data_IF_284234260081
#
_entry.id   IF_284234260081
#
_cell.length_a   1.000
_cell.length_b   1.000
_cell.length_c   1.000
_cell.angle_alpha   90.00
_cell.angle_beta   90.00
_cell.angle_gamma   90.00
#
_symmetry.space_group_name_H-M   'P 1'
#
loop_
_entity.id
_entity.type
_entity.pdbx_description
1 polymer ?
#
# COMPACT_ATOMS: atom_id res chain seq x y z
N UNK A 1 -12.69 20.03 41.59
CA UNK A 1 -14.22 20.12 41.62
C UNK A 1 -14.53 19.10 40.17
N UNK A 2 -15.61 18.44 40.16
CA UNK A 2 -16.02 17.72 39.82
C UNK A 2 -16.84 18.27 38.87
N UNK A 3 -17.29 18.42 37.32
CA UNK A 3 -18.41 18.48 36.32
C UNK A 3 -18.51 16.93 34.90
N UNK A 4 -19.49 16.78 35.52
CA UNK A 4 -19.96 15.90 34.74
C UNK A 4 -20.92 16.27 33.59
N UNK A 5 -20.62 15.75 32.62
CA UNK A 5 -21.38 15.99 31.19
C UNK A 5 -22.22 14.99 31.22
N UNK A 6 -23.23 15.51 31.13
CA UNK A 6 -24.97 14.18 30.96
C UNK A 6 -24.85 13.49 29.52
N UNK A 7 -24.77 13.03 29.34
CA UNK A 7 -25.31 12.61 27.71
C UNK A 7 -26.51 12.30 27.53
N UNK A 8 -27.62 13.05 27.04
CA UNK A 8 -28.95 12.73 27.09
C UNK A 8 -29.19 11.70 25.99
N UNK A 9 -30.10 10.63 26.44
CA UNK A 9 -30.54 9.48 25.00
C UNK A 9 -32.10 10.62 24.96
N UNK A 10 -31.79 10.82 23.47
CA UNK A 10 -33.25 10.51 22.83
C UNK A 10 -33.79 9.44 22.13
N UNK A 11 -34.37 8.49 22.61
CA UNK A 11 -35.39 7.52 22.11
C UNK A 11 -36.20 8.37 21.49
N UNK A 12 -37.11 8.22 20.22
CA UNK A 12 -37.84 8.42 19.22
C UNK A 12 -38.43 7.16 18.90
N UNK A 13 -39.81 6.28 19.67
CA UNK A 13 -40.40 5.38 19.13
C UNK A 13 -41.59 5.83 18.22
N UNK A 14 -41.38 5.19 17.21
CA UNK A 14 -42.63 5.55 16.38
C UNK A 14 -42.66 3.94 15.73
N UNK A 15 -43.73 2.84 15.79
CA UNK A 15 -45.05 3.02 15.87
C UNK A 15 -45.09 1.85 14.79
N UNK A 16 -45.64 0.70 14.81
CA UNK A 16 -45.93 -0.45 14.13
C UNK A 16 -47.30 0.12 13.32
N UNK A 17 -47.72 0.24 11.95
CA UNK A 17 -49.41 -0.53 11.51
C UNK A 17 -48.91 -1.43 10.68
N UNK A 18 -49.59 -2.39 11.34
CA UNK A 18 -50.07 -3.89 10.68
C UNK A 18 -51.49 -3.79 9.42
N UNK A 19 -51.40 -4.19 8.62
CA UNK A 19 -52.40 -4.30 7.92
C UNK A 19 -52.31 -5.74 7.14
N UNK A 20 -53.20 -6.45 7.67
CA UNK A 20 -53.58 -7.76 7.65
C UNK A 20 -54.12 -7.57 6.31
N UNK A 21 -54.25 -8.55 5.20
CA UNK A 21 -54.97 -9.01 3.92
C UNK A 21 -54.72 -9.92 3.84
N UNK A 22 -56.08 -10.74 4.15
CA UNK A 22 -56.23 -12.29 4.29
C UNK A 22 -56.84 -12.49 2.95
N UNK A 23 -56.72 -13.98 2.26
CA UNK A 23 -57.04 -14.48 0.87
C UNK A 23 -56.54 -15.86 0.63
N UNK A 24 -57.26 -16.98 1.38
CA UNK A 24 -56.99 -18.07 1.18
C UNK A 24 -57.56 -18.97 -0.04
N UNK A 25 -56.61 -20.07 -0.79
CA UNK A 25 -57.27 -21.02 -1.40
C UNK A 25 -55.88 -21.84 -1.73
N UNK A 26 -56.45 -23.31 -0.83
CA UNK A 26 -55.45 -24.33 -1.09
C UNK A 26 -54.87 -25.00 -2.73
N UNK A 27 -54.10 -25.30 -2.89
CA UNK A 27 -53.86 -26.32 -3.86
C UNK A 27 -52.18 -27.13 -3.89
N UNK A 28 -52.33 -28.04 -3.55
CA UNK A 28 -51.24 -29.08 -3.61
C UNK A 28 -50.35 -29.52 -4.33
N UNK A 29 -49.11 -29.08 -4.34
CA UNK A 29 -48.43 -29.08 -5.54
C UNK A 29 -46.72 -29.30 -4.96
N UNK A 30 -46.08 -30.70 -5.00
CA UNK A 30 -45.19 -30.54 -4.27
C UNK A 30 -44.07 -30.14 -5.34
N UNK A 31 -43.00 -29.02 -5.40
CA UNK A 31 -42.29 -28.82 -6.54
C UNK A 31 -40.86 -28.41 -5.53
N UNK A 32 -39.63 -29.46 -5.44
CA UNK A 32 -38.64 -28.87 -4.98
C UNK A 32 -37.79 -28.07 -5.99
N UNK A 33 -38.23 -26.73 -6.33
CA UNK A 33 -37.12 -25.55 -6.90
C UNK A 33 -36.83 -25.28 -5.73
N UNK A 34 -35.25 -24.95 -5.83
CA UNK A 34 -34.55 -24.07 -5.43
C UNK A 34 -34.59 -22.73 -5.74
N UNK A 35 -35.58 -21.96 -5.52
CA UNK A 35 -35.56 -20.89 -5.71
C UNK A 35 -34.30 -20.04 -4.93
N UNK A 36 -33.57 -19.79 -6.52
CA UNK A 36 -32.12 -19.32 -6.29
C UNK A 36 -32.80 -17.34 -5.73
N UNK A 37 -32.56 -17.29 -4.55
CA UNK A 37 -32.92 -15.85 -3.92
C UNK A 37 -32.21 -14.97 -5.27
N UNK A 38 -32.73 -14.02 -5.93
CA UNK A 38 -32.42 -13.10 -7.03
C UNK A 38 -31.54 -12.04 -5.61
N UNK A 39 -30.45 -12.22 -5.54
CA UNK A 39 -29.65 -11.27 -5.15
C UNK A 39 -29.91 -10.29 -5.56
N UNK A 40 -30.71 -8.94 -5.04
CA UNK A 40 -30.62 -7.66 -5.35
C UNK A 40 -29.29 -6.60 -5.42
N UNK A 41 -28.39 -7.75 -5.72
CA UNK A 41 -27.04 -7.19 -5.98
C UNK A 41 -26.48 -6.60 -7.55
N UNK A 42 -26.54 -5.15 -7.69
CA UNK A 42 -26.42 -4.15 -8.80
C UNK A 42 -25.13 -5.27 -9.70
N UNK A 43 -25.08 -4.93 -11.04
CA UNK A 43 -23.86 -4.97 -11.69
C UNK A 43 -22.55 -4.11 -11.59
N UNK A 44 -22.34 -3.29 -10.26
CA UNK A 44 -21.36 -2.23 -10.15
C UNK A 44 -20.17 -2.97 -9.50
N UNK A 45 -19.07 -2.33 -9.50
CA UNK A 45 -17.87 -3.46 -8.84
C UNK A 45 -17.00 -2.08 -8.56
N UNK A 46 -17.52 -1.42 -7.21
CA UNK A 46 -16.46 -0.13 -6.64
C UNK A 46 -15.21 -0.43 -6.29
N UNK A 47 -14.01 -0.08 -7.09
CA UNK A 47 -12.64 -0.42 -6.34
C UNK A 47 -12.08 1.21 -5.85
N UNK A 48 -11.63 1.23 -4.93
CA UNK A 48 -10.62 2.44 -3.78
C UNK A 48 -9.50 2.05 -4.56
N UNK A 49 -8.79 3.06 -5.10
CA UNK A 49 -7.74 3.37 -5.39
C UNK A 49 -6.94 4.78 -5.30
N UNK A 50 -5.74 4.76 -5.04
CA UNK A 50 -4.96 6.55 -5.31
C UNK A 50 -4.61 6.84 -6.34
N UNK A 51 -4.02 5.57 -7.07
CA UNK A 51 -3.92 6.38 -8.68
C UNK A 51 -4.65 4.56 -9.62
N UNK A 52 -4.22 5.81 -11.06
CA UNK A 52 -4.75 4.74 -12.14
C UNK A 52 -3.84 3.32 -12.27
N UNK A 53 -2.46 3.46 -11.74
CA UNK A 53 -1.58 1.83 -11.72
C UNK A 53 -2.52 0.68 -11.71
N UNK A 54 -3.62 0.26 -11.03
CA UNK A 54 -4.06 -1.15 -10.36
C UNK A 54 -5.49 -1.26 -11.68
N UNK A 55 -5.85 -0.06 -11.99
CA UNK A 55 -7.20 -0.09 -13.46
C UNK A 55 -6.04 -0.40 -14.98
N UNK A 56 -4.65 0.35 -14.68
CA UNK A 56 -3.80 -0.05 -16.31
C UNK A 56 -3.87 -1.51 -16.48
N UNK A 57 -3.11 -2.16 -14.82
CA UNK A 57 -2.32 -3.42 -14.86
C UNK A 57 -3.54 -4.06 -15.13
N UNK A 58 -4.63 -4.23 -14.28
CA UNK A 58 -6.03 -5.17 -14.74
C UNK A 58 -6.67 -5.56 -15.92
N UNK A 59 -6.93 -3.79 -16.32
CA UNK A 59 -7.18 -3.94 -17.92
C UNK A 59 -6.37 -4.72 -18.79
N UNK A 60 -4.67 -4.23 -18.89
CA UNK A 60 -3.89 -5.03 -19.71
C UNK A 60 -3.76 -6.76 -19.35
N UNK A 61 -4.45 -7.42 -18.37
CA UNK A 61 -4.22 -8.89 -18.22
C UNK A 61 -5.36 -9.46 -18.34
N UNK A 62 -6.66 -8.63 -17.78
CA UNK A 62 -8.11 -9.35 -17.47
C UNK A 62 -8.76 -9.31 -18.81
N UNK A 63 -8.98 -10.50 -19.08
CA UNK A 63 -9.48 -10.78 -20.96
C UNK A 63 -11.00 -10.39 -20.72
N UNK A 64 -11.86 -10.09 -19.80
CA UNK A 64 -13.18 -9.91 -19.43
C UNK A 64 -13.43 -8.29 -19.57
N UNK A 65 -12.61 -7.59 -20.07
CA UNK A 65 -12.69 -6.50 -19.80
C UNK A 65 -12.96 -5.67 -21.90
N UNK A 66 -14.15 -4.79 -22.11
CA UNK A 66 -14.56 -4.93 -22.88
C UNK A 66 -14.34 -3.18 -23.26
N UNK A 67 -14.37 -2.54 -22.78
CA UNK A 67 -14.00 -1.15 -22.90
C UNK A 67 -14.14 0.20 -21.47
N UNK A 68 -13.47 0.99 -21.35
CA UNK A 68 -13.09 1.89 -20.52
C UNK A 68 -13.63 3.42 -21.08
N UNK A 69 -13.97 3.68 -19.84
CA UNK A 69 -14.85 5.41 -20.57
C UNK A 69 -13.75 6.74 -21.03
N UNK A 70 -13.88 7.46 -21.68
CA UNK A 70 -12.39 8.01 -21.65
C UNK A 70 -12.24 8.93 -21.00
N UNK A 71 -12.23 9.17 -19.46
CA UNK A 71 -11.60 9.79 -18.21
C UNK A 71 -11.33 8.74 -17.37
N UNK A 72 -11.23 7.43 -18.01
CA UNK A 72 -11.07 6.09 -16.97
C UNK A 72 -11.57 6.15 -15.86
N UNK A 73 -12.73 6.78 -15.46
CA UNK A 73 -13.68 6.73 -14.02
C UNK A 73 -14.18 4.83 -13.93
N UNK A 74 -14.97 4.74 -15.37
CA UNK A 74 -15.55 3.62 -15.76
C UNK A 74 -14.87 1.98 -16.44
N UNK A 75 -14.65 0.85 -16.07
CA UNK A 75 -14.34 -0.25 -17.04
C UNK A 75 -15.74 -1.11 -17.05
N UNK A 76 -16.03 -1.65 -18.29
CA UNK A 76 -16.95 -2.14 -18.57
C UNK A 76 -16.77 -3.63 -19.22
N UNK A 77 -17.12 -5.04 -18.74
CA UNK A 77 -16.81 -5.97 -18.56
C UNK A 77 -17.59 -6.54 -20.15
N UNK A 78 -17.63 -7.63 -20.27
CA UNK A 78 -18.14 -8.14 -21.20
C UNK A 78 -19.68 -8.66 -20.95
N UNK A 79 -20.07 -9.10 -19.64
CA UNK A 79 -21.54 -9.49 -19.08
C UNK A 79 -21.90 -8.39 -19.00
N UNK A 80 -21.26 -7.21 -18.99
CA UNK A 80 -22.19 -5.69 -18.45
C UNK A 80 -22.07 -5.36 -17.15
N UNK A 81 -21.14 -5.85 -16.53
CA UNK A 81 -20.72 -5.43 -15.04
C UNK A 81 -19.58 -4.25 -15.84
N UNK A 82 -20.30 -3.05 -14.51
CA UNK A 82 -19.03 -2.37 -14.33
C UNK A 82 -17.93 -2.49 -13.20
N UNK A 83 -17.35 -1.68 -13.31
CA UNK A 83 -15.92 -1.56 -12.52
C UNK A 83 -15.90 0.23 -12.25
N UNK A 84 -16.04 0.60 -11.29
CA UNK A 84 -15.88 1.61 -11.16
C UNK A 84 -14.77 2.27 -10.25
N UNK A 85 -13.81 2.65 -11.07
CA UNK A 85 -12.86 3.46 -9.94
C UNK A 85 -12.57 4.68 -9.41
N UNK A 86 -12.61 4.49 -7.96
CA UNK A 86 -13.00 5.65 -7.14
C UNK A 86 -11.50 6.09 -6.44
N UNK A 87 -10.81 6.74 -7.20
CA UNK A 87 -9.31 7.50 -6.96
C UNK A 87 -9.33 8.91 -5.79
N UNK A 88 -8.59 8.16 -5.07
CA UNK A 88 -8.02 9.44 -4.12
C UNK A 88 -6.92 9.68 -3.82
N UNK A 89 -5.74 10.20 -3.62
CA UNK A 89 -4.07 10.54 -3.82
C UNK A 89 -4.37 9.72 -2.47
N UNK A 90 -2.68 9.47 -2.53
CA UNK A 90 -2.58 9.05 -1.32
C UNK A 90 -1.76 9.99 -0.97
N UNK A 91 -1.06 10.93 -1.44
CA UNK A 91 -0.84 12.42 -0.55
C UNK A 91 -1.52 13.05 1.20
N UNK A 92 -0.36 13.16 1.66
CA UNK A 92 -0.88 13.44 3.00
C UNK A 92 -2.05 12.78 3.60
N UNK A 93 -1.79 11.31 3.33
CA UNK A 93 -2.82 10.53 3.99
C UNK A 93 -4.30 10.32 3.44
N UNK A 94 -5.16 11.11 2.53
CA UNK A 94 -6.05 11.43 1.75
C UNK A 94 -6.57 10.19 1.59
N UNK A 95 -6.22 9.77 0.52
CA UNK A 95 -6.70 8.36 0.61
C UNK A 95 -7.65 7.15 1.26
N UNK A 96 -6.59 7.09 2.79
CA UNK A 96 -7.10 6.22 3.91
C UNK A 96 -8.20 7.01 4.40
N UNK A 97 -8.27 8.38 4.48
CA UNK A 97 -9.31 9.39 5.22
C UNK A 97 -10.19 9.06 4.63
N UNK A 98 -10.30 9.13 3.00
CA UNK A 98 -11.51 8.70 2.10
C UNK A 98 -12.03 7.31 2.20
N UNK A 99 -11.06 6.42 2.57
CA UNK A 99 -11.38 4.99 2.52
C UNK A 99 -12.21 4.28 3.88
N UNK A 100 -11.23 4.77 5.40
CA UNK A 100 -12.16 4.97 6.00
C UNK A 100 -13.42 5.73 6.53
N UNK A 101 -13.59 7.19 5.74
CA UNK A 101 -15.11 7.45 5.55
C UNK A 101 -16.03 6.88 4.66
N UNK A 102 -15.93 6.13 3.79
CA UNK A 102 -16.81 5.25 3.13
C UNK A 102 -16.77 4.41 3.63
N UNK A 103 -15.68 3.34 3.96
CA UNK A 103 -16.31 2.32 5.35
C UNK A 103 -17.06 2.32 6.33
N UNK A 104 -16.82 3.33 7.12
CA UNK A 104 -18.13 3.65 7.99
C UNK A 104 -19.39 4.03 8.03
N UNK A 105 -19.62 4.54 6.21
CA UNK A 105 -21.43 4.22 5.64
C UNK A 105 -21.39 2.63 5.16
N UNK A 106 -20.45 1.90 4.83
CA UNK A 106 -20.66 0.17 4.38
C UNK A 106 -21.70 -0.55 4.65
N UNK A 107 -21.91 -0.32 6.04
CA UNK A 107 -23.68 -0.86 6.16
C UNK A 107 -24.96 -0.52 5.80
N UNK A 108 -24.80 0.55 5.53
CA UNK A 108 -25.58 1.67 4.86
C UNK A 108 -26.08 2.22 3.74
N UNK A 109 -25.15 1.82 3.14
CA UNK A 109 -24.72 2.16 1.53
C UNK A 109 -25.77 1.23 0.70
N UNK A 110 -26.35 1.33 -0.50
CA UNK A 110 -26.89 0.69 -1.63
C UNK A 110 -25.90 -0.23 -2.07
N UNK A 111 -26.33 -1.57 -2.46
CA UNK A 111 -26.11 -1.93 -3.46
C UNK A 111 -24.95 -2.19 -4.23
N UNK A 112 -25.40 -0.99 -5.00
CA UNK A 112 -24.20 -0.29 -5.84
C UNK A 112 -23.65 0.90 -5.30
N UNK A 113 -23.65 1.18 -4.02
CA UNK A 113 -22.78 2.10 -3.51
C UNK A 113 -21.39 1.38 -2.49
N UNK A 114 -21.68 0.31 -2.53
CA UNK A 114 -20.79 -0.23 -1.55
C UNK A 114 -19.56 -0.23 -2.15
N UNK A 115 -17.72 -0.18 -1.02
CA UNK A 115 -16.71 -0.43 -1.78
C UNK A 115 -16.61 -1.73 -1.75
N UNK A 116 -16.40 -2.94 -2.39
CA UNK A 116 -16.23 -4.11 -2.92
C UNK A 116 -14.58 -4.85 -3.03
N UNK A 117 -13.63 -3.82 -3.58
CA UNK A 117 -12.36 -3.78 -3.31
C UNK A 117 -11.76 -2.63 -2.77
N UNK A 118 -10.73 -2.52 -2.61
CA UNK A 118 -9.34 -1.41 -2.07
C UNK A 118 -8.46 -1.51 -2.21
N UNK A 119 -7.51 -1.07 -2.63
CA UNK A 119 -5.99 -0.83 -2.07
C UNK A 119 -5.58 -0.73 -0.45
N UNK A 120 -4.19 -1.52 -0.53
CA UNK A 120 -3.77 -1.12 1.16
C UNK A 120 -2.35 -1.25 0.85
N UNK A 121 -1.87 -0.44 1.45
CA UNK A 121 -0.51 -0.49 1.12
C UNK A 121 0.43 -1.31 2.67
N UNK A 122 1.66 -2.19 3.03
CA UNK A 122 1.87 -3.10 4.00
C UNK A 122 1.78 -2.32 4.73
N UNK A 123 2.16 -0.97 5.04
CA UNK A 123 2.38 0.00 6.30
C UNK A 123 1.08 -0.06 7.24
N UNK A 124 0.08 0.04 6.43
CA UNK A 124 -1.44 0.33 7.24
C UNK A 124 -2.36 -1.12 6.77
N UNK A 125 -1.92 -2.12 6.21
CA UNK A 125 -3.36 -3.20 6.01
C UNK A 125 -4.17 -3.92 7.41
N UNK A 126 -3.26 -4.08 8.47
CA UNK A 126 -3.77 -4.67 9.22
C UNK A 126 -4.81 -3.55 9.66
N UNK A 127 -4.73 -2.67 9.44
CA UNK A 127 -5.85 -1.31 10.11
C UNK A 127 -7.27 -2.40 9.36
N UNK A 128 -7.03 -3.13 8.15
CA UNK A 128 -8.33 -3.96 7.57
C UNK A 128 -8.73 -5.08 7.80
N UNK A 129 -7.39 -5.41 7.65
CA UNK A 129 -6.97 -7.01 7.73
C UNK A 129 -7.13 -7.74 9.29
N UNK A 130 -6.79 -6.92 10.01
CA UNK A 130 -7.40 -7.65 11.49
C UNK A 130 -8.83 -7.72 11.43
N UNK A 131 -8.45 -9.04 11.90
CA UNK A 131 -10.22 -9.97 12.35
C UNK A 131 -11.18 -9.35 13.21
N UNK A 132 -10.34 -8.87 13.68
CA UNK A 132 -11.80 -7.37 14.74
C UNK A 132 -12.18 -6.41 14.64
N UNK A 133 -11.01 -5.90 12.97
CA UNK A 133 -11.43 -4.48 12.24
C UNK A 133 -13.02 -4.90 11.66
N UNK A 134 -13.56 -6.15 11.05
CA UNK A 134 -14.89 -6.84 10.49
C UNK A 134 -14.75 -5.62 9.48
N UNK A 135 -13.90 -5.53 8.42
CA UNK A 135 -13.67 -4.77 7.91
C UNK A 135 -13.15 -5.45 6.51
N UNK A 136 -12.49 -6.02 6.34
CA UNK A 136 -12.10 -7.24 4.78
C UNK A 136 -12.19 -8.36 5.23
N UNK A 137 -13.43 -9.20 4.13
CA UNK A 137 -13.70 -10.32 4.66
C UNK A 137 -12.69 -11.94 4.07
N UNK A 138 -13.07 -12.81 4.79
CA UNK A 138 -11.93 -13.89 4.39
C UNK A 138 -12.47 -14.41 3.16
N UNK A 139 -11.37 -14.68 2.59
CA UNK A 139 -11.62 -14.90 0.47
C UNK A 139 -12.01 -16.02 0.66
N UNK A 140 -12.05 -16.76 1.45
CA UNK A 140 -12.76 -18.18 1.45
C UNK A 140 -14.61 -17.90 1.48
N UNK A 141 -14.42 -17.13 1.98
CA UNK A 141 -16.26 -16.78 2.09
C UNK A 141 -16.62 -16.04 0.92
N UNK A 142 -15.77 -15.71 -0.16
CA UNK A 142 -15.74 -15.68 -1.40
C UNK A 142 -15.83 -17.06 -2.38
N UNK A 143 -15.75 -18.00 -1.89
CA UNK A 143 -15.43 -18.81 -2.95
C UNK A 143 -14.62 -18.87 -3.66
N UNK A 144 -13.25 -18.32 -3.00
CA UNK A 144 -11.80 -18.41 -3.37
C UNK A 144 -11.32 -19.41 -2.37
N UNK A 145 -10.87 -20.41 -3.28
CA UNK A 145 -9.75 -21.30 -2.61
C UNK A 145 -8.11 -20.92 -2.66
N UNK A 146 -7.71 -20.70 -2.02
CA UNK A 146 -7.00 -19.92 -1.20
C UNK A 146 -5.16 -20.84 -1.44
N UNK A 147 -5.45 -21.50 -0.75
CA UNK A 147 -4.18 -22.46 -1.50
C UNK A 147 -4.31 -23.28 -3.20
N UNK A 148 -4.96 -23.11 -3.43
CA UNK A 148 -4.79 -22.96 -5.10
C UNK A 148 -4.45 -21.83 -5.53
N UNK A 149 -5.35 -20.65 -5.27
CA UNK A 149 -5.73 -19.43 -6.32
C UNK A 149 -4.16 -18.43 -6.00
N UNK A 150 -3.22 -19.01 -4.96
CA UNK A 150 -2.16 -18.19 -4.77
C UNK A 150 -1.20 -19.02 -4.36
N UNK A 151 -1.16 -20.45 -5.00
CA UNK A 151 -0.14 -21.29 -4.94
C UNK A 151 1.71 -20.77 -5.78
N UNK A 152 1.61 -20.16 -6.29
CA UNK A 152 2.18 -19.59 -7.14
C UNK A 152 3.09 -18.04 -6.25
N UNK A 153 2.18 -17.68 -5.02
CA UNK A 153 2.79 -16.46 -4.87
C UNK A 153 4.00 -16.64 -3.73
N UNK A 154 4.31 -15.69 -3.60
CA UNK A 154 5.59 -15.51 -2.09
C UNK A 154 4.65 -15.44 -1.37
N UNK A 155 5.35 -16.22 0.04
CA UNK A 155 4.46 -16.70 0.93
C UNK A 155 4.54 -14.95 2.06
N UNK A 156 5.64 -14.42 1.72
CA UNK A 156 5.70 -12.76 2.30
C UNK A 156 4.49 -12.32 1.93
N UNK A 157 3.98 -12.32 0.49
CA UNK A 157 2.90 -11.55 0.26
C UNK A 157 1.46 -11.90 0.77
N UNK A 158 1.48 -13.24 1.01
CA UNK A 158 0.44 -14.02 1.04
C UNK A 158 0.45 -13.69 2.56
N UNK A 159 1.51 -13.49 3.91
CA UNK A 159 1.36 -13.57 5.16
C UNK A 159 0.93 -12.19 5.65
N UNK A 160 1.34 -11.05 4.14
CA UNK A 160 1.26 -9.32 4.56
C UNK A 160 -0.62 -9.52 4.48
N UNK A 161 -1.65 -10.47 3.62
CA UNK A 161 -2.45 -9.81 3.53
C UNK A 161 -3.41 -10.81 4.65
N UNK A 162 -3.13 -11.66 5.16
CA UNK A 162 -3.45 -12.53 6.43
C UNK A 162 -3.62 -11.93 7.46
N UNK A 163 -4.84 -12.09 8.22
CA UNK A 163 -5.08 -12.05 9.46
C UNK A 163 -4.25 -12.22 10.54
N UNK A 164 -4.26 -11.79 11.83
CA UNK A 164 -3.32 -12.72 13.31
C UNK A 164 -3.53 -14.31 13.21
N UNK A 165 -4.55 -14.88 12.78
CA UNK A 165 -4.77 -15.96 12.79
C UNK A 165 -4.74 -17.13 11.49
N UNK A 166 -4.08 -15.92 10.91
CA UNK A 166 -3.45 -16.73 8.93
C UNK A 166 -4.70 -16.67 8.46
N UNK A 167 -5.34 -16.04 8.12
CA UNK A 167 -6.99 -16.18 7.47
C UNK A 167 -6.64 -15.49 6.29
N UNK A 168 -6.94 -15.54 5.22
CA UNK A 168 -6.12 -14.58 4.10
C UNK A 168 -7.61 -14.24 3.78
N UNK A 169 -7.35 -12.59 3.73
CA UNK A 169 -8.20 -11.93 3.60
C UNK A 169 -7.85 -10.51 2.29
N UNK A 170 -6.92 -10.74 1.66
CA UNK A 170 -6.29 -10.09 0.46
C UNK A 170 -5.68 -10.50 -0.17
N UNK A 171 -5.00 -10.19 -1.25
CA UNK A 171 -4.32 -10.59 -2.05
C UNK A 171 -3.03 -9.20 -2.46
N UNK A 172 -2.28 -9.46 -2.83
CA UNK A 172 -0.98 -8.94 -3.19
C UNK A 172 -1.17 -9.06 -4.91
N UNK A 173 -0.94 -7.29 -5.57
CA UNK A 173 -0.95 -7.53 -6.90
C UNK A 173 0.72 -7.08 -7.87
N UNK A 174 1.26 -6.76 -6.77
CA UNK A 174 2.70 -6.11 -6.63
C UNK A 174 3.47 -6.92 -5.48
N UNK A 175 5.27 -7.32 -6.51
CA UNK A 175 5.83 -8.17 -5.70
C UNK A 175 7.12 -6.68 -6.12
N UNK A 176 7.71 -5.77 -4.73
CA UNK A 176 7.96 -4.79 -4.76
C UNK A 176 9.63 -5.02 -4.16
N UNK A 177 10.75 -5.48 -5.04
CA UNK A 177 11.86 -5.82 -4.35
C UNK A 177 12.79 -4.48 -4.44
N UNK A 178 13.39 -4.65 -3.17
CA UNK A 178 14.36 -3.03 -3.07
C UNK A 178 15.45 -3.04 -3.88
N UNK A 179 16.02 -2.20 -4.51
CA UNK A 179 16.55 -1.36 -5.41
C UNK A 179 17.58 -0.69 -5.08
N UNK A 180 19.20 -0.71 -4.64
CA UNK A 180 20.12 0.64 -4.53
C UNK A 180 19.93 1.24 -6.41
N UNK A 181 19.52 2.54 -6.76
CA UNK A 181 19.88 3.22 -7.65
C UNK A 181 21.03 4.17 -7.71
N UNK A 182 21.85 4.69 -8.24
CA UNK A 182 22.88 5.27 -8.36
C UNK A 182 23.06 6.15 -9.55
N UNK A 183 23.78 7.35 -9.39
CA UNK A 183 24.58 8.30 -10.23
C UNK A 183 25.80 7.63 -10.89
N UNK A 184 25.84 7.69 -11.93
CA UNK A 184 27.03 6.75 -12.87
C UNK A 184 27.39 8.39 -13.16
N UNK A 185 27.69 9.56 -13.28
CA UNK A 185 28.38 10.38 -13.07
C UNK A 185 28.92 10.74 -11.89
N UNK A 186 28.55 10.66 -11.29
CA UNK A 186 28.98 10.45 -9.52
C UNK A 186 29.93 9.90 -9.53
N UNK A 187 29.74 8.40 -9.58
CA UNK A 187 30.26 7.32 -9.72
C UNK A 187 31.45 6.91 -10.47
N UNK A 188 31.56 7.88 -11.54
CA UNK A 188 32.68 7.64 -12.70
C UNK A 188 33.87 8.68 -12.16
N UNK A 189 33.10 9.79 -11.20
CA UNK A 189 34.01 10.99 -10.71
C UNK A 189 34.74 10.19 -9.21
N UNK A 190 34.03 9.75 -8.57
CA UNK A 190 34.43 9.31 -7.42
C UNK A 190 35.23 7.88 -7.71
N UNK A 191 35.00 7.04 -8.09
CA UNK A 191 35.92 5.60 -8.45
C UNK A 191 36.65 5.48 -9.38
N UNK A 192 36.36 6.27 -10.96
CA UNK A 192 36.71 5.97 -12.13
C UNK A 192 35.61 4.38 -12.85
N UNK A 193 34.77 4.58 -12.18
CA UNK A 193 33.69 3.09 -12.72
C UNK A 193 32.44 3.56 -12.87
N UNK A 194 31.73 3.64 -13.54
CA UNK A 194 29.84 3.40 -13.52
C UNK A 194 29.57 1.92 -13.84
N UNK A 195 30.41 0.99 -13.73
CA UNK A 195 29.53 -0.28 -13.94
C UNK A 195 28.62 -0.97 -12.41
N UNK A 196 27.59 -1.66 -12.84
CA UNK A 196 26.97 -1.69 -11.86
C UNK A 196 27.59 -3.21 -11.16
N UNK A 197 28.15 -3.52 -11.39
CA UNK A 197 28.93 -5.05 -10.70
C UNK A 197 30.02 -4.37 -9.97
N UNK A 198 30.90 -3.16 -10.21
CA UNK A 198 31.95 -2.74 -9.18
C UNK A 198 31.43 -1.94 -8.16
N UNK A 199 30.32 -1.19 -8.63
CA UNK A 199 29.30 -0.54 -7.64
C UNK A 199 28.19 -1.38 -6.66
N UNK A 200 28.20 -2.03 -7.19
CA UNK A 200 27.80 -3.21 -6.36
C UNK A 200 28.46 -3.97 -5.17
N UNK A 201 29.71 -3.86 -5.13
CA UNK A 201 30.40 -4.70 -4.20
C UNK A 201 31.47 -3.35 -3.54
N UNK A 202 31.09 -1.91 -3.82
CA UNK A 202 31.11 -1.14 -3.17
C UNK A 202 29.76 -0.82 -1.91
N UNK A 203 28.86 -1.47 -1.89
CA UNK A 203 27.37 -0.90 -1.46
C UNK A 203 26.87 -2.83 -1.13
N UNK A 204 27.58 -3.55 -1.28
CA UNK A 204 27.36 -4.91 -0.59
C UNK A 204 26.60 -5.04 0.81
N UNK A 205 27.55 -4.41 1.57
CA UNK A 205 27.10 -4.36 2.92
C UNK A 205 27.38 -3.13 3.86
N UNK A 206 27.33 -3.07 5.04
CA UNK A 206 27.14 -1.87 5.88
C UNK A 206 28.49 -1.13 5.81
N UNK A 207 29.49 -2.13 6.23
CA UNK A 207 31.01 -1.80 6.06
C UNK A 207 31.59 -1.12 4.97
N UNK A 208 31.66 -1.67 3.61
CA UNK A 208 31.84 -1.24 2.27
C UNK A 208 31.35 -0.30 1.92
N UNK A 209 30.02 -0.12 2.55
CA UNK A 209 29.01 0.96 2.33
C UNK A 209 29.47 2.20 2.79
N UNK A 210 29.67 1.96 3.96
CA UNK A 210 30.77 3.46 4.92
C UNK A 210 31.76 3.86 4.43
N UNK A 211 32.79 2.60 3.86
CA UNK A 211 33.72 2.91 3.35
C UNK A 211 33.49 4.02 2.50
N UNK A 212 32.54 3.68 1.06
CA UNK A 212 32.08 4.50 0.02
C UNK A 212 31.57 5.95 0.23
N UNK A 213 30.59 5.61 1.29
CA UNK A 213 30.51 6.82 1.86
C UNK A 213 31.29 8.01 2.27
N UNK A 214 32.46 7.56 2.66
CA UNK A 214 33.58 8.14 3.07
C UNK A 214 34.49 9.06 1.75
N UNK A 215 34.79 8.07 0.76
CA UNK A 215 35.46 8.18 -0.54
C UNK A 215 34.21 9.59 -1.01
N UNK A 216 32.98 9.29 -1.21
CA UNK A 216 32.05 10.17 -1.62
C UNK A 216 32.33 11.91 -0.90
N UNK A 217 31.88 11.56 0.44
CA UNK A 217 32.52 12.54 0.70
C UNK A 217 34.01 13.41 0.65
N UNK A 218 34.96 12.99 0.81
CA UNK A 218 36.29 13.35 0.29
C UNK A 218 35.82 14.34 -1.30
N UNK A 219 35.12 13.77 -1.56
CA UNK A 219 34.80 14.48 -2.96
C UNK A 219 33.56 15.52 -3.37
N UNK A 220 32.69 15.65 -2.11
CA UNK A 220 31.77 16.69 -1.74
C UNK A 220 30.35 16.57 -1.88
N UNK A 221 30.24 14.85 -2.10
CA UNK A 221 29.03 13.97 -2.51
C UNK A 221 28.43 13.49 -1.23
N UNK A 222 27.15 13.71 -1.24
CA UNK A 222 26.46 12.82 -0.30
C UNK A 222 25.83 11.32 -0.74
N UNK A 223 26.25 10.57 0.13
CA UNK A 223 25.64 8.69 -0.42
C UNK A 223 24.18 9.10 -0.33
N UNK A 224 23.43 9.23 0.28
CA UNK A 224 22.07 9.54 0.15
C UNK A 224 21.36 10.60 0.73
N UNK A 225 20.22 10.82 -0.19
CA UNK A 225 19.64 12.48 0.31
C UNK A 225 19.33 12.74 2.12
N UNK A 226 18.55 11.38 2.77
CA UNK A 226 18.56 11.64 4.21
C UNK A 226 18.91 10.29 5.09
N UNK A 227 18.60 10.60 6.33
CA UNK A 227 18.67 9.35 7.01
C UNK A 227 17.48 8.41 6.95
N UNK A 228 16.60 9.47 5.88
CA UNK A 228 14.88 8.12 6.13
C UNK A 228 15.19 7.49 4.81
N UNK A 229 15.84 7.68 4.29
CA UNK A 229 16.53 6.51 2.89
C UNK A 229 16.49 5.21 3.40
N UNK A 230 17.51 4.80 4.52
CA UNK A 230 18.02 3.87 5.06
C UNK A 230 17.09 2.95 5.93
N UNK A 231 16.20 4.00 5.95
CA UNK A 231 15.22 2.96 6.66
C UNK A 231 14.59 1.55 6.76
N UNK A 232 13.98 0.96 5.49
CA UNK A 232 13.58 0.17 4.92
C UNK A 232 14.52 -1.25 4.80
N UNK A 233 15.88 -0.66 4.92
CA UNK A 233 16.95 -2.17 5.19
C UNK A 233 16.64 -2.49 6.92
N UNK A 234 16.65 -1.57 7.33
CA UNK A 234 16.43 -2.23 9.11
C UNK A 234 15.14 -2.54 8.88
N UNK A 235 13.63 -1.71 9.01
CA UNK A 235 12.62 -1.53 9.51
C UNK A 235 11.83 -3.35 8.43
N UNK A 236 12.48 -3.50 7.49
CA UNK A 236 11.52 -4.59 6.41
C UNK A 236 12.91 -5.88 6.93
N UNK A 237 13.49 -6.22 8.13
CA UNK A 237 14.36 -6.60 8.15
C UNK A 237 14.20 -7.58 10.08
N UNK A 238 13.36 -6.33 10.85
CA UNK A 238 12.92 -6.77 12.44
C UNK A 238 12.59 -7.71 12.95
N UNK A 239 13.05 -8.53 13.66
CA UNK A 239 12.73 -10.10 14.61
C UNK A 239 11.35 -10.12 14.82
N UNK A 240 10.93 -8.93 15.82
CA UNK A 240 10.28 -8.58 16.70
C UNK A 240 8.82 -7.67 16.35
N UNK A 241 7.66 -8.28 16.27
CA UNK A 241 6.57 -7.01 15.92
C UNK A 241 6.55 -5.91 17.20
N UNK A 242 6.74 -5.01 16.77
CA UNK A 242 6.31 -3.63 17.67
C UNK A 242 5.44 -3.94 18.52
N UNK A 243 4.09 -4.46 18.35
CA UNK A 243 3.52 -5.12 19.40
C UNK A 243 3.33 -6.52 19.63
N UNK A 244 3.66 -7.33 20.58
CA UNK A 244 3.49 -8.55 20.37
C UNK A 244 2.34 -9.35 20.64
N UNK A 245 1.82 -10.22 19.86
CA UNK A 245 0.31 -10.75 19.81
C UNK A 245 0.17 -11.21 21.59
N UNK A 246 -1.61 -10.38 21.37
CA UNK A 246 -1.74 -10.49 22.85
C UNK A 246 -1.48 -9.45 23.79
N UNK A 247 -0.31 -8.61 23.69
CA UNK A 247 -0.02 -7.71 24.53
C UNK A 247 -0.30 -6.56 23.79
N UNK A 248 -0.31 -5.34 25.23
CA UNK A 248 -0.11 -3.85 24.43
C UNK A 248 0.92 -2.99 24.83
N UNK A 249 2.17 -3.78 25.32
CA UNK A 249 3.71 -3.33 25.07
C UNK A 249 4.43 -3.13 24.05
N UNK A 250 4.60 -2.30 23.73
CA UNK A 250 5.45 -1.89 22.26
C UNK A 250 6.83 -2.45 22.58
N UNK A 251 7.71 -2.80 21.46
CA UNK A 251 8.87 -3.53 21.74
C UNK A 251 9.33 -2.73 20.52
N UNK A 252 10.69 -2.09 20.83
CA UNK A 252 11.23 -1.43 19.93
C UNK A 252 12.61 -2.60 19.55
N UNK A 253 12.66 -3.06 18.50
CA UNK A 253 13.54 -3.96 18.07
C UNK A 253 15.10 -3.17 17.86
N UNK A 254 15.85 -4.54 18.54
CA UNK A 254 17.20 -3.88 18.18
C UNK A 254 17.72 -3.19 16.90
N UNK A 255 17.20 -3.58 15.98
CA UNK A 255 17.34 -3.27 14.50
C UNK A 255 17.00 -1.60 14.20
N UNK A 256 15.83 -1.19 14.84
CA UNK A 256 15.38 0.04 15.07
C UNK A 256 16.49 0.85 15.65
N UNK A 257 16.72 0.41 17.03
CA UNK A 257 18.09 1.29 17.38
C UNK A 257 19.00 1.17 16.99
N UNK A 258 19.65 0.19 16.11
CA UNK A 258 20.86 0.69 14.98
C UNK A 258 20.71 1.39 13.43
N UNK A 259 19.10 1.30 13.27
CA UNK A 259 19.05 2.16 12.30
C UNK A 259 19.32 3.72 12.71
N UNK A 260 18.87 3.90 13.81
CA UNK A 260 18.67 5.32 14.89
C UNK A 260 20.29 5.86 14.91
N UNK A 261 21.03 4.68 15.41
CA UNK A 261 22.47 4.91 15.78
C UNK A 261 22.83 5.67 14.59
N UNK A 262 23.02 4.84 13.67
CA UNK A 262 23.78 4.73 12.31
C UNK A 262 23.24 6.05 11.37
N UNK A 263 22.00 6.73 11.57
CA UNK A 263 20.99 7.32 11.20
C UNK A 263 22.27 8.62 11.46
N UNK A 264 22.28 8.94 13.05
CA UNK A 264 22.68 9.98 13.92
C UNK A 264 24.15 9.81 13.33
N UNK A 265 24.88 8.71 13.38
CA UNK A 265 26.57 8.94 12.87
C UNK A 265 26.74 9.52 11.29
N UNK A 266 25.87 9.04 10.18
CA UNK A 266 26.02 9.89 9.28
C UNK A 266 25.55 10.87 8.37
N UNK A 267 24.88 11.35 9.37
CA UNK A 267 24.37 12.43 9.73
C UNK A 267 25.50 13.54 10.02
N UNK A 268 26.29 13.05 11.75
CA UNK A 268 27.17 13.64 12.07
C UNK A 268 28.54 13.49 11.16
N UNK A 269 28.40 12.62 10.28
CA UNK A 269 29.65 12.52 9.37
C UNK A 269 29.46 13.17 8.09
N UNK A 270 28.22 13.65 7.88
CA UNK A 270 27.94 14.61 6.69
C UNK A 270 27.95 13.66 5.34
N UNK A 271 27.68 12.34 5.69
CA UNK A 271 26.98 11.03 4.46
C UNK A 271 25.56 10.92 4.06
N UNK A 272 24.87 11.69 4.53
CA UNK A 272 23.54 12.31 4.07
C UNK A 272 23.31 14.20 4.17
N UNK A 273 22.70 14.60 3.54
CA UNK A 273 22.40 16.05 3.30
C UNK A 273 21.49 15.94 4.74
N UNK A 274 21.79 17.36 5.33
CA UNK A 274 21.32 17.70 6.77
C UNK A 274 20.04 18.40 6.62
N UNK A 275 19.96 19.39 5.03
CA UNK A 275 19.01 20.12 5.05
C UNK A 275 17.71 19.43 4.36
N UNK A 276 18.05 17.96 3.68
CA UNK A 276 16.84 17.12 3.48
C UNK A 276 16.05 16.37 4.43
N UNK A 277 15.09 16.88 4.77
CA UNK A 277 14.26 16.17 6.03
C UNK A 277 13.51 14.93 6.12
N UNK A 278 13.28 14.30 5.14
CA UNK A 278 12.84 13.01 5.11
C UNK A 278 12.75 13.01 3.49
N UNK A 279 11.91 11.75 3.37
CA UNK A 279 11.29 11.29 2.21
C UNK A 279 9.94 11.76 1.23
N UNK A 280 9.65 11.63 -0.11
CA UNK A 280 7.91 12.46 -0.02
C UNK A 280 7.88 13.69 -0.13
N UNK A 281 8.91 14.91 -0.28
CA UNK A 281 8.81 16.22 -0.47
C UNK A 281 9.77 16.71 -1.42
N UNK A 282 9.72 17.98 -2.01
CA UNK A 282 10.39 18.72 -3.04
C UNK A 282 11.73 18.55 -2.79
N UNK A 283 12.33 18.95 -1.86
CA UNK A 283 13.50 19.39 -1.40
C UNK A 283 14.46 17.54 -1.57
N UNK A 284 13.42 16.63 -1.68
CA UNK A 284 14.05 15.27 -1.88
C UNK A 284 13.64 14.84 -3.34
N UNK A 285 12.67 15.27 -3.80
CA UNK A 285 12.30 15.03 -5.30
C UNK A 285 13.56 15.71 -6.11
N UNK A 286 14.08 17.59 -5.40
CA UNK A 286 14.57 18.02 -6.37
C UNK A 286 16.54 16.97 -6.52
N UNK A 287 16.61 16.00 -5.09
CA UNK A 287 18.00 15.63 -4.53
C UNK A 287 18.04 14.53 -6.45
N UNK A 288 17.03 14.26 -6.85
CA UNK A 288 17.06 13.40 -8.04
C UNK A 288 17.85 13.69 -9.15
N UNK A 289 17.42 15.16 -9.24
CA UNK A 289 17.71 15.80 -10.54
C UNK A 289 19.59 16.45 -10.69
N UNK A 290 20.05 16.64 -11.71
CA UNK A 290 21.60 16.70 -12.12
C UNK A 290 22.32 17.42 -11.49
N UNK A 291 21.70 18.41 -10.72
CA UNK A 291 22.01 19.87 -9.80
C UNK A 291 22.74 18.79 -8.66
N UNK A 292 21.86 17.65 -8.30
CA UNK A 292 22.12 17.41 -7.11
C UNK A 292 23.30 16.73 -6.39
N UNK A 293 23.76 16.47 -5.26
CA UNK A 293 24.79 15.51 -5.09
C UNK A 293 25.02 14.22 -4.17
N UNK A 294 24.16 14.07 -4.35
CA UNK A 294 23.36 12.86 -4.07
C UNK A 294 23.60 11.65 -4.81
N UNK A 295 24.59 10.70 -4.34
CA UNK A 295 24.82 9.51 -5.22
C UNK A 295 23.77 8.84 -5.80
N UNK A 296 23.01 8.14 -4.61
CA UNK A 296 22.34 7.12 -4.16
C UNK A 296 21.02 7.19 -3.47
N UNK A 297 19.88 6.32 -4.17
CA UNK A 297 18.41 6.44 -3.55
C UNK A 297 18.49 4.66 -3.50
N UNK A 298 17.21 4.33 -2.17
CA UNK A 298 16.93 3.42 -2.29
C UNK A 298 15.71 2.94 -2.45
N UNK A 299 14.89 2.22 -3.64
CA UNK A 299 13.59 2.09 -4.18
C UNK A 299 13.12 1.04 -4.23
N UNK A 300 11.95 0.57 -3.85
CA UNK A 300 11.05 -0.16 -4.54
C UNK A 300 10.92 -0.59 -6.36
N UNK A 301 10.97 -1.61 -6.86
CA UNK A 301 11.10 -1.23 -8.68
C UNK A 301 10.24 -0.19 -9.17
N UNK A 302 8.90 -0.04 -8.81
CA UNK A 302 8.18 0.91 -8.90
C UNK A 302 8.60 2.26 -8.74
N UNK A 303 9.41 2.88 -8.25
CA UNK A 303 9.86 3.92 -7.59
C UNK A 303 10.82 4.57 -8.67
N UNK A 304 10.88 3.41 -9.75
CA UNK A 304 11.78 4.15 -11.00
C UNK A 304 10.70 5.37 -12.27
N UNK A 305 9.78 4.38 -11.83
CA UNK A 305 8.55 5.04 -12.85
C UNK A 305 7.97 6.13 -12.03
N UNK A 306 7.48 6.17 -10.75
CA UNK A 306 6.93 6.96 -10.21
C UNK A 306 7.65 8.03 -9.33
N UNK A 307 8.50 7.71 -9.29
CA UNK A 307 9.50 8.37 -8.45
C UNK A 307 11.01 8.84 -9.00
N UNK A 308 11.99 8.36 -9.38
CA UNK A 308 13.08 8.83 -9.88
C UNK A 308 12.50 9.19 -11.71
N UNK A 309 11.91 8.82 -12.28
CA UNK A 309 11.51 9.38 -13.84
C UNK A 309 10.94 10.85 -13.51
N UNK A 310 10.23 11.47 -13.06
CA UNK A 310 9.27 12.15 -12.57
C UNK A 310 10.17 13.31 -12.47
N UNK A 311 11.25 13.10 -11.46
CA UNK A 311 12.37 14.02 -11.04
C UNK A 311 14.28 13.66 -11.06
N UNK A 312 14.21 13.20 -12.17
CA UNK A 312 15.59 13.18 -12.40
C UNK A 312 15.68 14.30 -13.59
N UNK A 313 15.32 15.41 -13.11
CA UNK A 313 15.77 16.67 -14.40
C UNK A 313 17.17 17.00 -14.81
N UNK A 314 17.52 16.88 -15.97
CA UNK A 314 18.49 16.95 -16.54
C UNK A 314 19.62 15.67 -15.87
N UNK A 315 18.92 14.59 -15.62
CA UNK A 315 20.06 13.40 -15.06
C UNK A 315 19.37 12.42 -16.39
N UNK A 316 18.76 12.13 -17.02
CA UNK A 316 18.27 11.28 -17.66
C UNK A 316 19.25 10.44 -18.37
N UNK A 317 19.18 9.17 -18.21
CA UNK A 317 20.22 8.25 -18.62
C UNK A 317 21.53 8.53 -17.64
N UNK A 318 21.36 9.03 -16.75
CA UNK A 318 22.71 9.38 -15.64
C UNK A 318 22.43 8.23 -14.68
N UNK A 319 21.28 7.58 -14.55
CA UNK A 319 21.08 6.05 -13.10
C UNK A 319 20.97 5.24 -13.61
N UNK A 320 21.95 4.29 -12.78
CA UNK A 320 22.13 2.48 -12.72
C UNK A 320 21.09 2.00 -11.68
#
# INVERSE_FOLDING_TARGET
>A
MKQKVISAMLLLSMGATLLAGCGSTAGNGTETGAAGESSDEGKVINIYSWNDEFRTRLEAVYPEVKETSKDGTVTTLNDGTEIHWIINPNQDGVYQQKLDEALSNQATASADDKIDIFLSETDYVFKYTDKDADVAMPLEDLGINCDEAFADQYDFTRTTASDSDGVQRGSTWQCCPGLLVYRRDIAMDVFGTDDPEEIGEKTKDWDTLKATAAELKEKGYYTFSSYADTFRLYGNSIDDSWVQPGSDTVVVDKKITNWVNDSKEWLDAGYVDANIKGQWNDDWNKAMGSESKVFAFLFPAWGIDFTLAPNWDGAEGSWA
#
